data_IF_255866302779
#
_entry.id   IF_255866302779
#
_cell.length_a   1.000
_cell.length_b   1.000
_cell.length_c   1.000
_cell.angle_alpha   90.00
_cell.angle_beta   90.00
_cell.angle_gamma   90.00
#
_symmetry.space_group_name_H-M   'P 1'
#
loop_
_entity.id
_entity.type
_entity.pdbx_description
1 polymer ?
#
# COMPACT_ATOMS: atom_id res chain seq x y z
N UNK A 1 13.76 5.36 17.03
CA UNK A 1 12.30 5.31 17.73
C UNK A 1 11.68 6.46 16.75
N UNK A 2 10.22 6.30 15.90
CA UNK A 2 9.97 7.24 15.12
C UNK A 2 9.15 8.49 16.04
N UNK A 3 9.91 9.51 15.41
CA UNK A 3 9.80 11.04 16.37
C UNK A 3 7.78 11.70 15.85
N UNK A 4 7.38 12.67 16.63
CA UNK A 4 6.40 12.86 16.36
C UNK A 4 6.02 13.78 14.85
N UNK A 5 7.70 14.64 14.90
CA UNK A 5 7.91 15.34 13.72
C UNK A 5 8.35 14.97 12.29
N UNK A 6 8.72 13.43 12.39
CA UNK A 6 8.73 12.36 11.67
C UNK A 6 7.36 11.93 11.05
N UNK A 7 6.50 11.83 11.78
CA UNK A 7 4.85 11.52 11.05
C UNK A 7 3.81 13.01 10.57
N UNK A 8 4.91 13.65 11.73
CA UNK A 8 3.70 15.46 10.89
C UNK A 8 4.74 15.63 9.15
N UNK A 9 5.76 15.74 9.20
CA UNK A 9 6.22 15.24 7.80
C UNK A 9 5.65 14.40 6.84
N UNK A 10 5.88 12.91 7.53
CA UNK A 10 5.08 12.08 6.51
C UNK A 10 4.00 12.71 5.90
N UNK A 11 2.84 13.09 7.02
CA UNK A 11 1.68 13.52 7.12
C UNK A 11 1.27 14.85 5.70
N UNK A 12 2.12 15.90 5.95
CA UNK A 12 2.60 16.65 4.94
C UNK A 12 2.55 16.44 3.60
N UNK A 13 3.69 15.65 3.67
CA UNK A 13 4.02 15.47 1.68
C UNK A 13 3.03 14.25 1.43
N UNK A 14 1.83 13.25 2.24
CA UNK A 14 1.12 12.67 1.40
C UNK A 14 -0.58 13.55 1.38
N UNK A 15 -0.61 13.91 2.41
CA UNK A 15 -2.15 15.08 2.37
C UNK A 15 -2.70 15.52 1.32
N UNK A 16 -2.27 16.08 0.34
CA UNK A 16 -2.39 15.90 -0.93
C UNK A 16 -3.20 15.41 -2.26
N UNK A 17 -3.09 13.70 -1.59
CA UNK A 17 -2.87 12.50 -2.15
C UNK A 17 -3.75 11.71 -1.59
N UNK A 18 -4.53 11.91 -0.35
CA UNK A 18 -5.15 10.82 1.00
C UNK A 18 -6.20 12.09 0.53
N UNK A 19 -7.66 10.98 1.53
CA UNK A 19 -9.06 11.75 2.09
C UNK A 19 -8.63 12.21 3.19
N UNK A 20 -9.06 12.78 3.81
CA UNK A 20 -9.82 13.30 5.44
C UNK A 20 -10.50 12.53 5.66
N UNK A 21 -10.15 11.21 6.39
CA UNK A 21 -11.03 10.23 7.25
C UNK A 21 -11.30 11.11 8.62
N UNK A 22 -12.81 10.37 8.62
CA UNK A 22 -13.01 11.03 9.72
C UNK A 22 -13.06 10.31 11.27
N UNK A 23 -12.70 11.17 12.52
CA UNK A 23 -12.42 10.54 13.38
C UNK A 23 -13.78 10.31 14.30
N UNK A 24 -14.82 9.52 14.61
CA UNK A 24 -16.45 9.49 14.86
C UNK A 24 -16.00 8.72 16.18
N UNK A 25 -16.62 9.41 17.31
CA UNK A 25 -17.52 8.57 18.64
C UNK A 25 -17.70 7.34 18.38
N UNK A 26 -17.39 6.28 19.07
CA UNK A 26 -18.64 5.13 18.77
C UNK A 26 -19.09 4.80 20.45
N UNK A 27 -20.13 5.08 21.04
CA UNK A 27 -21.67 5.04 21.96
C UNK A 27 -21.37 3.39 22.23
N UNK A 28 -20.91 2.56 21.51
CA UNK A 28 -21.31 0.91 21.52
C UNK A 28 -20.00 0.10 22.62
N UNK A 29 -18.86 0.88 21.87
CA UNK A 29 -17.27 0.42 22.08
C UNK A 29 -16.97 1.78 23.84
N UNK A 30 -17.90 2.88 23.91
CA UNK A 30 -17.55 3.59 24.78
C UNK A 30 -17.93 3.09 26.04
N UNK A 31 -18.10 2.20 26.44
CA UNK A 31 -19.26 1.89 27.80
C UNK A 31 -18.46 2.12 29.02
N UNK A 32 -16.43 1.77 29.24
CA UNK A 32 -16.10 2.34 30.39
C UNK A 32 -14.76 3.36 30.15
N UNK A 33 -14.70 3.74 28.58
CA UNK A 33 -13.74 4.98 28.31
C UNK A 33 -14.52 5.21 26.80
N UNK A 34 -13.74 6.93 26.54
CA UNK A 34 -14.11 6.87 25.52
C UNK A 34 -13.68 6.18 23.99
N UNK A 35 -13.66 5.76 23.14
CA UNK A 35 -13.35 5.19 22.37
C UNK A 35 -14.27 5.72 20.72
N UNK A 36 -12.92 6.88 19.85
CA UNK A 36 -13.08 7.03 18.83
C UNK A 36 -12.90 6.36 17.22
N UNK A 37 -13.31 6.12 16.40
CA UNK A 37 -13.09 5.44 15.37
C UNK A 37 -12.40 6.11 14.48
N UNK A 38 -11.59 5.99 13.78
CA UNK A 38 -10.92 6.76 12.68
C UNK A 38 -11.11 5.93 11.55
N UNK A 39 -12.09 6.64 10.37
CA UNK A 39 -12.88 5.43 9.74
C UNK A 39 -12.06 5.60 7.88
N UNK A 40 -10.37 4.61 8.15
CA UNK A 40 -9.91 4.28 6.74
C UNK A 40 -10.64 3.56 6.01
N UNK A 41 -11.37 2.26 6.31
CA UNK A 41 -12.40 2.46 5.17
C UNK A 41 -13.19 3.50 4.37
N UNK A 42 -12.98 4.62 4.79
CA UNK A 42 -13.30 5.72 3.82
C UNK A 42 -12.07 6.49 3.18
N UNK A 43 -11.40 5.56 2.83
CA UNK A 43 -9.97 6.17 2.03
C UNK A 43 -9.91 6.35 0.40
N UNK A 44 -9.33 6.31 -0.30
CA UNK A 44 -9.25 6.11 -2.02
C UNK A 44 -9.47 4.79 -2.07
N UNK A 45 -8.58 3.92 -1.29
CA UNK A 45 -8.24 2.42 -1.62
C UNK A 45 -8.73 1.24 -0.24
N UNK A 46 -10.02 2.08 -0.01
CA UNK A 46 -10.79 1.44 1.28
C UNK A 46 -9.53 1.26 2.68
N UNK A 47 -8.86 1.70 2.80
CA UNK A 47 -7.56 1.29 4.06
C UNK A 47 -6.63 2.33 4.15
N UNK A 48 -6.31 2.35 5.56
CA UNK A 48 -5.07 3.02 6.24
C UNK A 48 -4.06 2.53 4.95
N UNK A 49 -3.72 1.44 4.52
CA UNK A 49 -2.02 1.15 3.56
C UNK A 49 -1.58 1.89 2.29
N UNK A 50 -2.76 2.80 1.65
CA UNK A 50 -2.39 4.04 1.21
C UNK A 50 -1.53 5.30 1.90
N UNK A 51 -1.87 5.20 2.84
CA UNK A 51 -1.05 6.37 3.66
C UNK A 51 0.85 5.84 3.44
N UNK A 52 1.12 5.11 3.90
CA UNK A 52 2.58 4.12 3.98
C UNK A 52 3.33 3.95 2.74
N UNK A 53 2.38 3.45 1.68
CA UNK A 53 2.23 3.45 0.35
C UNK A 53 2.51 4.66 -0.36
N UNK A 54 2.02 5.44 -0.21
CA UNK A 54 2.27 6.83 -1.37
C UNK A 54 3.79 7.68 -0.34
N UNK A 55 3.80 7.60 1.34
CA UNK A 55 4.79 8.15 1.55
C UNK A 55 5.96 7.11 0.93
N UNK A 56 6.09 5.80 0.94
CA UNK A 56 7.20 5.48 0.87
C UNK A 56 7.75 5.71 -0.95
N UNK A 57 6.44 5.70 -1.96
CA UNK A 57 7.12 5.84 -3.54
C UNK A 57 7.38 7.35 -3.63
N UNK A 58 6.70 8.48 -2.53
CA UNK A 58 7.26 9.75 -2.87
C UNK A 58 8.87 10.13 -2.18
N UNK A 59 8.76 9.36 -1.52
CA UNK A 59 10.67 9.08 -0.80
C UNK A 59 11.62 8.82 -1.84
N UNK A 60 11.14 8.18 -2.93
CA UNK A 60 12.37 7.08 -4.13
C UNK A 60 12.79 8.51 -5.20
N UNK A 61 14.06 8.13 -5.52
CA UNK A 61 14.53 9.28 -6.40
C UNK A 61 14.16 8.84 -7.39
N UNK A 62 14.15 9.63 -8.36
CA UNK A 62 13.56 9.64 -9.65
C UNK A 62 14.07 8.39 -10.41
N UNK A 63 15.73 8.15 -9.42
CA UNK A 63 16.01 6.72 -10.47
C UNK A 63 15.54 5.69 -10.08
N UNK A 64 15.09 5.95 -8.77
CA UNK A 64 14.61 3.93 -8.26
C UNK A 64 13.22 4.74 -8.87
N UNK A 65 12.15 5.15 -9.02
CA UNK A 65 11.31 5.32 -9.75
C UNK A 65 11.23 5.01 -10.81
N UNK A 66 12.06 5.08 -11.78
CA UNK A 66 12.50 4.60 -13.09
C UNK A 66 12.51 3.27 -12.75
N UNK A 67 12.93 2.21 -11.96
CA UNK A 67 13.13 1.06 -12.18
C UNK A 67 11.20 0.43 -11.94
N UNK A 68 10.53 1.42 -11.26
CA UNK A 68 9.28 0.95 -10.64
C UNK A 68 9.52 -0.05 -9.28
N UNK A 69 8.55 -0.27 -8.84
CA UNK A 69 8.30 -0.96 -7.75
C UNK A 69 7.60 -1.96 -7.56
N UNK A 70 8.04 -3.32 -6.40
CA UNK A 70 7.73 -4.52 -6.47
C UNK A 70 6.70 -4.44 -5.01
N UNK A 71 5.74 -5.18 -5.20
CA UNK A 71 5.17 -5.84 -3.29
C UNK A 71 4.60 -7.03 -3.24
N UNK A 72 4.87 -8.47 -2.49
CA UNK A 72 3.54 -8.92 -1.82
C UNK A 72 2.63 -9.00 -1.41
N UNK A 73 1.28 -8.84 -2.07
CA UNK A 73 0.38 -8.23 -1.06
C UNK A 73 -0.57 -9.24 -1.52
N UNK A 74 -1.57 -9.77 -0.82
CA UNK A 74 -2.98 -10.30 -1.67
C UNK A 74 -4.35 -9.69 -0.97
N UNK A 75 -3.99 -8.35 -0.81
CA UNK A 75 -4.72 -7.26 -0.32
C UNK A 75 -5.11 -5.98 -0.32
N UNK A 76 -5.09 -5.10 0.86
CA UNK A 76 -5.14 -3.43 0.83
C UNK A 76 -3.53 -3.30 1.02
N UNK A 77 -2.59 -3.76 1.23
CA UNK A 77 -1.23 -3.31 0.70
C UNK A 77 -0.90 -3.23 -0.63
N UNK A 78 -1.15 -4.02 -1.57
CA UNK A 78 -1.38 -4.03 -2.58
C UNK A 78 -1.73 -3.29 -3.36
N UNK A 79 -3.36 -3.22 -3.11
CA UNK A 79 -4.30 -1.73 -3.43
C UNK A 79 -3.66 -0.70 -3.48
N UNK A 80 -2.83 -0.21 -2.13
CA UNK A 80 -2.25 0.49 -1.45
C UNK A 80 -1.02 1.27 -2.62
N UNK A 81 0.01 0.13 -3.16
CA UNK A 81 0.75 0.33 -3.67
C UNK A 81 0.51 0.94 -5.19
N UNK A 82 -0.31 -0.31 -5.55
CA UNK A 82 -1.01 -0.05 -6.82
C UNK A 82 -1.62 1.32 -7.21
N UNK A 83 -2.34 2.14 -6.29
CA UNK A 83 -2.84 3.45 -6.32
C UNK A 83 -1.66 4.03 -6.23
N UNK A 84 -1.10 3.84 -5.27
CA UNK A 84 -0.07 5.31 -5.37
C UNK A 84 0.78 5.34 -6.43
N UNK A 85 1.74 4.09 -6.88
CA UNK A 85 2.42 4.16 -8.34
C UNK A 85 1.79 4.96 -9.17
N UNK A 86 0.19 4.30 -9.56
CA UNK A 86 -0.33 5.11 -10.66
C UNK A 86 -0.43 6.37 -10.63
N UNK A 87 -0.61 6.76 -9.36
CA UNK A 87 -0.45 8.53 -9.45
C UNK A 87 0.73 9.04 -9.47
N UNK A 88 1.69 8.33 -9.22
CA UNK A 88 2.92 8.95 -9.77
C UNK A 88 3.81 8.02 -10.64
N UNK A 89 3.26 7.85 -11.66
CA UNK A 89 3.62 7.48 -12.88
C UNK A 89 4.45 6.24 -12.82
N UNK A 90 4.74 5.54 -11.85
CA UNK A 90 5.61 4.68 -11.56
C UNK A 90 5.20 3.09 -11.63
N UNK A 91 5.87 2.11 -12.30
CA UNK A 91 4.96 0.85 -12.71
C UNK A 91 5.39 0.27 -11.36
N UNK A 92 4.29 -0.50 -11.16
CA UNK A 92 4.17 -1.60 -10.21
C UNK A 92 3.75 -2.89 -10.37
N UNK A 93 4.85 -3.98 -9.97
CA UNK A 93 4.36 -5.31 -9.84
C UNK A 93 4.02 -6.02 -8.62
N UNK A 94 2.90 -6.34 -8.83
CA UNK A 94 2.43 -7.02 -7.21
C UNK A 94 2.50 -8.70 -7.40
N UNK A 95 2.96 -9.25 -7.15
CA UNK A 95 3.24 -10.87 -6.11
C UNK A 95 2.30 -11.50 -5.35
N UNK A 96 1.86 -12.35 -5.91
CA UNK A 96 -0.09 -12.58 -5.15
C UNK A 96 0.21 -14.41 -5.28
N UNK A 97 -0.12 -15.18 -3.97
CA UNK A 97 -0.27 -16.18 -4.63
C UNK A 97 -1.52 -16.70 -5.25
N UNK A 98 -1.67 -17.97 -5.92
CA UNK A 98 -2.39 -18.49 -6.29
C UNK A 98 -3.72 -18.64 -5.78
N UNK A 99 -3.78 -18.85 -4.41
CA UNK A 99 -4.61 -19.17 -3.90
C UNK A 99 -5.56 -17.70 -3.39
N UNK A 100 -5.40 -16.67 -4.25
CA UNK A 100 -5.70 -15.44 -3.79
C UNK A 100 -7.27 -15.64 -5.04
N UNK A 101 -8.17 -14.85 -4.64
CA UNK A 101 -9.36 -15.09 -5.46
C UNK A 101 -9.49 -14.01 -6.45
N UNK A 102 -9.66 -14.02 -7.85
CA UNK A 102 -9.62 -13.48 -8.98
C UNK A 102 -10.36 -12.41 -8.45
N UNK A 103 -11.38 -11.50 -8.16
CA UNK A 103 -11.72 -10.47 -7.52
C UNK A 103 -10.61 -9.86 -7.32
N UNK A 104 -9.97 -9.88 -5.89
CA UNK A 104 -8.72 -9.68 -5.32
C UNK A 104 -7.40 -9.06 -6.49
N UNK A 105 -7.07 -9.94 -7.39
CA UNK A 105 -6.44 -9.61 -8.74
C UNK A 105 -6.72 -8.62 -9.51
N UNK A 106 -8.05 -8.93 -9.82
CA UNK A 106 -8.97 -7.68 -11.05
C UNK A 106 -8.35 -6.23 -10.21
N UNK A 107 -8.92 -5.86 -8.63
CA UNK A 107 -9.07 -5.16 -8.06
C UNK A 107 -7.60 -3.94 -8.15
N UNK A 108 -6.91 -5.10 -8.02
CA UNK A 108 -5.08 -4.24 -8.13
C UNK A 108 -5.00 -4.01 -9.78
N UNK A 109 -5.22 -4.94 -10.34
CA UNK A 109 -4.90 -4.57 -12.17
C UNK A 109 -6.21 -3.79 -12.75
N UNK A 110 -7.21 -3.45 -11.87
CA UNK A 110 -7.60 -1.82 -12.48
C UNK A 110 -7.12 -0.60 -11.78
N UNK A 111 -5.99 -0.85 -10.84
CA UNK A 111 -5.76 0.38 -10.40
C UNK A 111 -3.98 0.50 -10.84
N UNK A 112 -4.06 -0.59 -12.47
CA UNK A 112 -2.82 0.16 -13.24
C UNK A 112 -1.66 -0.70 -12.91
N UNK A 113 -1.46 -1.89 -11.85
CA UNK A 113 -0.75 -2.54 -11.63
C UNK A 113 -0.68 -3.77 -12.37
N UNK A 114 0.66 -4.78 -13.14
CA UNK A 114 0.70 -5.77 -13.19
C UNK A 114 1.04 -6.63 -11.79
N UNK A 115 0.03 -7.88 -12.55
CA UNK A 115 -0.15 -8.81 -10.96
C UNK A 115 0.59 -10.17 -11.39
N UNK A 116 1.31 -10.18 -10.77
CA UNK A 116 2.41 -11.63 -10.63
C UNK A 116 1.96 -12.78 -10.32
N UNK A 117 0.69 -14.15 -10.66
CA UNK A 117 0.68 -15.16 -9.54
C UNK A 117 1.78 -16.27 -9.49
N UNK A 118 2.36 -15.83 -8.19
CA UNK A 118 3.23 -17.03 -7.99
C UNK A 118 4.01 -17.81 -6.68
N UNK A 119 3.76 -19.10 -6.30
CA UNK A 119 3.48 -19.70 -5.69
C UNK A 119 2.33 -20.08 -5.12
N UNK A 120 2.26 -21.49 -4.27
CA UNK A 120 0.53 -21.60 -3.65
C UNK A 120 0.23 -20.78 -1.94
N UNK A 121 1.38 -20.13 -1.79
CA UNK A 121 1.13 -19.18 -1.16
C UNK A 121 1.67 -18.04 -0.60
N UNK A 122 1.41 -17.69 0.77
CA UNK A 122 2.30 -16.07 0.61
C UNK A 122 4.13 -15.89 0.79
N UNK A 123 4.57 -16.85 1.49
CA UNK A 123 6.02 -17.05 1.55
C UNK A 123 6.86 -17.59 0.31
N UNK A 124 5.67 -18.22 -0.34
CA UNK A 124 6.81 -18.86 -1.48
C UNK A 124 6.59 -17.60 -2.63
N UNK A 125 5.65 -16.58 -2.47
CA UNK A 125 5.21 -15.27 -3.11
C UNK A 125 5.95 -14.40 -2.98
N UNK A 126 6.70 -14.39 -1.80
CA UNK A 126 7.51 -13.12 -1.17
C UNK A 126 9.03 -14.20 -1.66
N UNK A 127 9.61 -15.39 -1.56
CA UNK A 127 10.95 -15.53 -2.20
C UNK A 127 10.86 -15.47 -3.18
N UNK A 128 10.30 -15.54 -4.63
CA UNK A 128 10.17 -15.37 -5.71
C UNK A 128 10.25 -13.35 -5.85
N UNK A 129 9.29 -12.85 -4.77
CA UNK A 129 10.06 -11.15 -4.96
C UNK A 129 11.36 -11.05 -4.45
N UNK A 130 11.76 -11.66 -3.88
CA UNK A 130 13.55 -11.58 -3.19
C UNK A 130 14.12 -11.63 -4.35
N UNK A 131 13.67 -12.42 -5.07
CA UNK A 131 15.31 -13.14 -6.49
C UNK A 131 14.96 -12.07 -7.39
N UNK A 132 13.69 -11.48 -7.80
CA UNK A 132 13.64 -10.06 -8.62
C UNK A 132 14.06 -8.61 -8.16
N UNK A 133 14.24 -8.55 -6.95
CA UNK A 133 14.81 -7.92 -5.97
C UNK A 133 16.46 -7.57 -5.83
N UNK A 134 16.60 -8.77 -6.22
CA UNK A 134 18.24 -9.00 -6.29
C UNK A 134 18.58 -8.56 -8.11
N UNK A 135 17.82 -8.19 -9.36
CA UNK A 135 18.22 -8.11 -10.22
C UNK A 135 17.82 -6.57 -9.87
N UNK A 136 18.99 -5.54 -10.77
CA UNK A 136 18.81 -4.01 -10.16
C UNK A 136 18.49 -3.39 -10.67
N UNK A 137 16.70 -3.24 -10.38
CA UNK A 137 15.56 -2.85 -10.99
C UNK A 137 14.52 -2.35 -10.39
N UNK A 138 14.59 -2.92 -8.61
CA UNK A 138 13.32 -2.67 -8.15
C UNK A 138 13.70 -2.31 -6.93
N UNK A 139 12.99 -1.29 -6.33
CA UNK A 139 12.53 -1.05 -4.66
C UNK A 139 11.08 -1.38 -4.10
N UNK A 140 11.24 -2.38 -2.94
CA UNK A 140 10.24 -3.07 -2.16
C UNK A 140 9.36 -1.83 -1.01
N UNK A 141 8.10 -1.97 -1.38
CA UNK A 141 7.64 -1.09 -0.80
C UNK A 141 6.58 -2.05 0.27
#
# INVERSE_FOLDING_TARGET
MISLDKIKEAHKKISPHINYTPLVYSDFLSKNRTVKLKLESLQKTGSFKLRGALNKLLSLSDHEKSKGVIAVSTGNHGKGVAYAASLLGVKSTIYMSSMVPEYRKLAIETLGANVEIVGQNSDEADSVSYTHLTLPTNSRV
#
